data_IF_910330722973
#
_entry.id   IF_910330722973
#
_cell.length_a   1.000
_cell.length_b   1.000
_cell.length_c   1.000
_cell.angle_alpha   90.00
_cell.angle_beta   90.00
_cell.angle_gamma   90.00
#
_symmetry.space_group_name_H-M   'P 1'
#
loop_
_entity.id
_entity.type
_entity.pdbx_description
1 polymer ?
#
# COMPACT_ATOMS: atom_id res chain seq x y z
N UNK A 1 -19.65 -10.27 1.35
CA UNK A 1 -20.56 -9.03 0.65
C UNK A 1 -19.65 -8.16 -0.20
N UNK A 2 -19.40 -7.32 0.45
CA UNK A 2 -18.90 -5.98 0.05
C UNK A 2 -17.15 -6.48 -0.61
N UNK A 3 -16.56 -7.26 0.12
CA UNK A 3 -15.36 -7.84 -0.46
C UNK A 3 -15.72 -8.55 -1.82
N UNK A 4 -16.52 -9.49 -1.73
CA UNK A 4 -16.56 -10.27 -3.53
C UNK A 4 -16.73 -9.82 -4.41
N UNK A 5 -17.85 -8.47 -4.39
CA UNK A 5 -18.45 -7.76 -5.08
C UNK A 5 -17.00 -6.79 -5.84
N UNK A 6 -16.23 -6.43 -4.88
CA UNK A 6 -15.30 -5.69 -4.82
C UNK A 6 -14.23 -7.18 -5.95
N UNK A 7 -13.95 -7.76 -5.86
CA UNK A 7 -12.88 -8.91 -6.18
C UNK A 7 -13.91 -9.54 -7.27
N UNK A 8 -15.14 -9.50 -7.62
CA UNK A 8 -15.55 -9.97 -8.82
C UNK A 8 -15.25 -8.79 -9.89
N UNK A 9 -15.61 -7.70 -9.29
CA UNK A 9 -15.38 -6.56 -10.52
C UNK A 9 -13.94 -6.40 -10.74
N UNK A 10 -13.04 -6.24 -10.07
CA UNK A 10 -11.55 -6.27 -10.12
C UNK A 10 -11.41 -7.54 -10.99
N UNK A 11 -11.61 -8.69 -11.36
CA UNK A 11 -11.59 -9.58 -11.92
C UNK A 11 -11.90 -9.27 -13.39
N UNK A 12 -13.12 -9.04 -13.31
CA UNK A 12 -13.68 -8.66 -15.02
C UNK A 12 -12.95 -7.27 -15.29
N UNK A 13 -12.41 -6.47 -14.74
CA UNK A 13 -11.43 -5.20 -14.97
C UNK A 13 -10.12 -6.27 -15.69
N UNK A 14 -9.40 -6.70 -15.01
CA UNK A 14 -8.08 -7.27 -15.57
C UNK A 14 -8.41 -8.30 -16.34
N UNK A 15 -9.59 -8.89 -16.51
CA UNK A 15 -9.84 -10.27 -17.80
C UNK A 15 -10.56 -8.79 -19.03
N UNK A 16 -10.95 -7.88 -18.86
CA UNK A 16 -11.54 -6.89 -20.03
C UNK A 16 -10.13 -6.41 -20.17
N UNK A 17 -9.19 -5.62 -19.74
CA UNK A 17 -8.16 -4.10 -19.55
C UNK A 17 -7.16 -4.73 -19.54
N UNK A 18 -6.63 -6.38 -19.28
CA UNK A 18 -5.22 -6.72 -19.02
C UNK A 18 -3.82 -6.52 -18.46
N UNK A 19 -3.21 -5.60 -18.67
CA UNK A 19 -2.10 -5.28 -18.00
C UNK A 19 -2.42 -3.67 -17.50
N UNK A 20 -3.31 -3.15 -18.12
CA UNK A 20 -3.86 -1.71 -18.08
C UNK A 20 -4.60 -1.75 -17.10
N UNK A 21 -5.61 -2.80 -17.09
CA UNK A 21 -6.96 -3.35 -15.67
C UNK A 21 -6.20 -2.91 -14.24
N UNK A 22 -4.77 -4.16 -14.43
CA UNK A 22 -4.17 -4.51 -13.44
C UNK A 22 -3.20 -2.87 -12.81
N UNK A 23 -2.64 -2.18 -13.74
CA UNK A 23 -2.36 -0.70 -13.53
C UNK A 23 -3.56 0.04 -13.05
N UNK A 24 -4.40 0.15 -13.77
CA UNK A 24 -5.48 0.61 -12.84
C UNK A 24 -6.02 0.62 -11.47
N UNK A 25 -6.13 -0.48 -11.24
CA UNK A 25 -6.71 -1.13 -10.34
C UNK A 25 -5.64 -0.61 -8.97
N UNK A 26 -4.47 -0.56 -9.30
CA UNK A 26 -3.34 -0.38 -8.58
C UNK A 26 -3.13 1.37 -8.63
N UNK A 27 -3.67 1.90 -9.23
CA UNK A 27 -3.75 3.40 -9.09
C UNK A 27 -4.94 3.67 -8.42
N UNK A 28 -5.69 2.88 -8.36
CA UNK A 28 -7.44 3.40 -7.38
C UNK A 28 -6.90 2.72 -6.25
N UNK A 29 -6.30 1.81 -5.71
CA UNK A 29 -5.76 1.19 -4.51
C UNK A 29 -4.92 2.08 -3.72
N UNK A 30 -3.92 2.69 -4.54
CA UNK A 30 -2.86 3.69 -3.94
C UNK A 30 -3.50 5.01 -3.79
N UNK A 31 -4.93 5.73 -4.27
CA UNK A 31 -5.54 6.69 -3.84
C UNK A 31 -6.39 6.32 -2.75
N UNK A 32 -6.38 5.53 -1.67
CA UNK A 32 -7.05 5.22 -0.20
C UNK A 32 -8.54 4.35 -0.57
N UNK A 33 -8.29 4.26 -1.97
CA UNK A 33 -9.90 3.03 -2.27
C UNK A 33 -9.38 2.14 -1.06
N UNK A 34 -10.09 1.32 -0.45
CA UNK A 34 -9.95 0.01 0.41
C UNK A 34 -9.99 -1.27 -1.09
N UNK A 35 -9.11 -1.00 -1.75
CA UNK A 35 -9.06 -2.35 -2.75
C UNK A 35 -7.79 -3.05 -1.81
N UNK A 36 -8.23 -4.39 -1.59
CA UNK A 36 -7.03 -5.84 -1.47
C UNK A 36 -6.04 -5.76 -2.37
N UNK A 37 -4.86 -4.90 -2.55
CA UNK A 37 -3.74 -5.49 -3.10
C UNK A 37 -3.36 -6.61 -3.10
N UNK A 38 -3.51 -6.48 -1.82
CA UNK A 38 -2.83 -8.49 -1.62
C UNK A 38 -3.90 -9.43 -1.82
N UNK A 39 -5.06 -9.69 -2.74
CA UNK A 39 -5.57 -10.36 -3.54
C UNK A 39 -5.82 -9.93 -4.96
N UNK A 40 -5.27 -8.29 -5.44
CA UNK A 40 -4.92 -8.71 -6.70
C UNK A 40 -3.93 -8.98 -7.53
N UNK A 41 -2.86 -8.52 -6.48
CA UNK A 41 -1.46 -9.18 -7.11
C UNK A 41 -1.00 -10.72 -6.86
N UNK A 42 -1.97 -11.32 -6.02
CA UNK A 42 -1.45 -12.93 -6.19
C UNK A 42 -2.08 -13.15 -7.39
N UNK A 43 -3.27 -12.61 -7.65
CA UNK A 43 -3.65 -13.25 -8.86
C UNK A 43 -3.48 -12.97 -10.14
N UNK A 44 -3.04 -12.03 -10.29
CA UNK A 44 -1.74 -11.89 -11.57
C UNK A 44 -0.88 -12.24 -11.21
N UNK A 45 -0.19 -12.93 -10.53
CA UNK A 45 1.13 -13.63 -10.13
C UNK A 45 0.42 -15.02 -11.07
N UNK A 46 -0.88 -15.36 -10.69
CA UNK A 46 -1.28 -16.91 -11.10
C UNK A 46 -1.67 -16.75 -12.11
N UNK A 47 -2.06 -15.42 -13.11
CA UNK A 47 -2.07 -15.31 -14.63
C UNK A 47 -0.82 -15.70 -15.44
N UNK A 48 0.13 -14.97 -14.55
CA UNK A 48 1.74 -15.21 -15.10
C UNK A 48 2.32 -16.69 -15.01
N UNK A 49 1.95 -17.63 -13.68
CA UNK A 49 2.01 -19.06 -14.13
C UNK A 49 1.48 -19.56 -15.01
N UNK A 50 0.21 -19.48 -15.16
CA UNK A 50 -0.59 -19.93 -16.08
C UNK A 50 0.15 -19.71 -17.23
N UNK A 51 1.03 -18.63 -17.26
CA UNK A 51 1.63 -18.38 -18.69
C UNK A 51 0.98 -17.65 -19.77
N UNK A 52 -0.30 -16.97 -19.28
CA UNK A 52 -1.28 -15.88 -19.62
C UNK A 52 -0.14 -14.02 -20.06
N UNK A 53 0.36 -14.18 -19.14
CA UNK A 53 0.72 -12.62 -18.61
C UNK A 53 1.89 -12.81 -18.66
N UNK A 54 3.07 -12.06 -18.68
CA UNK A 54 4.27 -11.55 -19.03
C UNK A 54 4.82 -11.27 -17.64
N UNK A 55 5.71 -11.78 -16.66
CA UNK A 55 6.02 -10.64 -15.36
C UNK A 55 6.45 -9.64 -15.67
N UNK A 56 7.49 -9.40 -16.74
CA UNK A 56 7.95 -8.37 -16.96
C UNK A 56 6.96 -6.76 -16.75
N UNK A 57 5.80 -7.32 -17.86
CA UNK A 57 4.96 -6.31 -18.27
C UNK A 57 3.72 -5.87 -17.15
N UNK A 58 3.68 -7.15 -16.37
CA UNK A 58 2.51 -7.17 -14.80
C UNK A 58 3.35 -6.46 -13.85
N UNK A 59 5.07 -6.46 -13.54
CA UNK A 59 5.55 -5.64 -12.47
C UNK A 59 5.60 -4.16 -13.05
N UNK A 60 5.63 -3.50 -13.95
CA UNK A 60 6.07 -2.68 -15.10
C UNK A 60 4.44 -1.82 -14.75
N UNK A 61 3.91 -2.12 -15.35
CA UNK A 61 2.34 -1.66 -15.17
C UNK A 61 1.43 -1.80 -14.07
N UNK A 62 1.92 -2.62 -12.82
CA UNK A 62 1.05 -2.13 -11.63
C UNK A 62 1.84 -1.25 -10.83
N UNK A 63 3.61 -1.28 -11.40
CA UNK A 63 4.46 -0.18 -10.67
C UNK A 63 3.75 1.02 -11.35
N UNK A 64 3.43 1.13 -12.75
CA UNK A 64 3.56 2.89 -12.78
C UNK A 64 1.47 2.99 -12.49
N UNK A 65 0.94 1.89 -12.15
CA UNK A 65 -0.47 2.78 -12.03
C UNK A 65 -0.16 2.66 -10.36
N UNK A 66 0.54 1.94 -9.52
CA UNK A 66 0.75 2.53 -8.18
C UNK A 66 1.38 3.95 -7.93
N UNK A 67 2.31 4.25 -8.88
CA UNK A 67 2.69 5.64 -8.65
C UNK A 67 1.93 6.78 -9.33
N UNK A 68 1.22 6.48 -10.17
CA UNK A 68 -0.11 7.17 -10.81
C UNK A 68 -0.92 7.57 -9.56
N UNK A 69 -1.40 6.76 -8.34
CA UNK A 69 -2.26 6.77 -7.89
C UNK A 69 -1.74 7.46 -6.73
N UNK A 70 -0.95 7.13 -6.30
CA UNK A 70 0.37 7.70 -4.58
C UNK A 70 0.87 9.40 -5.49
N UNK A 71 0.65 9.62 -6.85
CA UNK A 71 1.17 10.84 -7.37
C UNK A 71 -0.38 11.78 -6.98
N UNK A 72 -1.72 11.31 -7.02
CA UNK A 72 -2.56 11.91 -7.02
C UNK A 72 -2.84 12.46 -5.71
N UNK A 73 -2.42 11.53 -4.83
CA UNK A 73 -2.58 11.80 -2.79
C UNK A 73 -1.38 12.55 -2.61
N UNK A 74 -0.20 12.40 -3.15
CA UNK A 74 0.90 13.34 -3.26
C UNK A 74 -0.28 14.71 -3.27
N UNK A 75 -0.35 15.26 -5.04
CA UNK A 75 -0.74 16.12 -5.03
C UNK A 75 -2.28 16.83 -4.47
N UNK A 76 -3.22 15.92 -3.76
CA UNK A 76 -4.07 16.14 -2.83
C UNK A 76 -3.41 16.77 -1.82
N UNK A 77 -2.39 16.47 -1.09
CA UNK A 77 -1.72 16.49 -0.14
C UNK A 77 -0.83 18.38 -0.37
N UNK A 78 -0.19 18.41 -1.37
CA UNK A 78 0.69 19.54 -2.08
C UNK A 78 -0.02 20.83 -1.77
N UNK A 79 -1.29 20.42 -2.71
CA UNK A 79 -1.92 21.82 -3.63
C UNK A 79 -3.17 21.76 -2.36
N UNK A 80 -3.67 21.07 -1.32
CA UNK A 80 -4.91 20.94 -0.41
C UNK A 80 -4.31 22.08 0.35
N UNK A 81 -3.08 21.98 0.55
CA UNK A 81 -2.41 23.07 1.15
C UNK A 81 -2.48 23.65 2.93
N UNK A 82 -2.15 24.20 3.70
CA UNK A 82 -2.57 24.72 5.22
C UNK A 82 -3.95 24.72 5.53
N UNK A 83 -4.26 25.31 4.86
CA UNK A 83 -6.39 25.40 4.92
C UNK A 83 -7.10 24.51 5.00
N UNK A 84 -6.57 23.47 3.91
CA UNK A 84 -7.17 22.25 4.30
C UNK A 84 -6.64 21.08 4.98
N UNK A 85 -5.29 21.09 5.34
CA UNK A 85 -5.30 20.22 6.53
C UNK A 85 -5.33 20.74 7.67
N UNK A 86 -5.76 22.43 7.88
CA UNK A 86 -6.00 22.78 8.89
C UNK A 86 -7.62 22.16 9.50
N UNK A 87 -8.25 22.05 8.46
CA UNK A 87 -9.55 21.52 8.68
C UNK A 87 -9.70 20.18 9.21
N UNK A 88 -8.85 19.63 8.18
CA UNK A 88 -8.78 17.83 8.60
C UNK A 88 -7.98 17.31 9.62
N UNK A 89 -6.89 18.66 10.05
CA UNK A 89 -5.93 18.51 11.00
C UNK A 89 -7.05 18.76 12.49
N UNK A 90 -8.15 19.21 12.46
CA UNK A 90 -8.99 19.03 13.97
C UNK A 90 -9.63 17.43 13.98
N UNK A 91 -9.49 16.67 13.13
CA UNK A 91 -10.14 15.33 13.48
C UNK A 91 -8.57 14.38 13.41
N UNK A 92 -7.12 14.90 12.99
CA UNK A 92 -6.05 14.44 13.44
C UNK A 92 -5.32 15.09 14.35
N UNK A 93 -5.51 16.16 14.82
CA UNK A 93 -4.97 16.55 16.03
C UNK A 93 -3.57 17.33 15.80
N UNK A 94 -3.28 17.80 14.24
CA UNK A 94 -2.13 18.65 13.66
C UNK A 94 -2.62 19.77 13.92
N UNK A 95 -1.60 20.60 14.79
CA UNK A 95 -1.12 21.55 14.90
C UNK A 95 -0.15 22.69 13.85
N UNK A 96 -0.28 23.92 13.76
CA UNK A 96 0.80 24.35 12.76
C UNK A 96 2.30 24.07 13.29
N UNK A 97 2.64 24.17 14.28
CA UNK A 97 3.97 23.47 14.62
C UNK A 97 4.33 21.78 14.32
N UNK A 98 3.73 21.58 13.92
CA UNK A 98 3.09 20.02 13.53
C UNK A 98 3.60 19.94 11.91
N UNK A 99 2.81 20.59 11.61
CA UNK A 99 3.21 21.38 10.35
C UNK A 99 4.36 21.92 9.70
N UNK A 100 5.13 22.49 10.34
CA UNK A 100 6.44 22.83 9.71
C UNK A 100 7.15 21.86 10.20
N UNK A 101 7.29 20.93 11.48
CA UNK A 101 8.02 19.50 11.76
C UNK A 101 7.89 19.04 10.68
N UNK A 102 6.97 18.38 10.39
CA UNK A 102 6.49 17.67 8.91
C UNK A 102 7.23 18.32 7.71
N UNK A 103 7.46 19.08 7.48
CA UNK A 103 7.85 19.74 6.27
C UNK A 103 9.49 19.78 6.34
N UNK A 104 9.90 20.36 7.81
CA UNK A 104 11.00 20.38 7.38
C UNK A 104 11.90 18.52 7.69
N UNK A 105 11.28 17.74 8.15
CA UNK A 105 11.25 16.37 8.14
C UNK A 105 11.28 15.68 7.32
N UNK A 106 10.01 15.62 6.25
CA UNK A 106 10.49 14.93 4.54
C UNK A 106 11.19 16.25 3.78
N UNK A 107 11.48 17.21 4.06
CA UNK A 107 12.79 17.70 3.05
C UNK A 107 14.15 17.05 3.41
N UNK A 108 14.10 16.02 4.22
CA UNK A 108 15.36 15.85 4.79
C UNK A 108 15.46 14.33 4.44
N UNK A 109 17.10 13.94 4.74
CA UNK A 109 17.25 12.15 3.56
C UNK A 109 15.71 11.32 4.80
N UNK A 110 15.66 11.71 6.05
CA UNK A 110 14.95 11.07 6.98
C UNK A 110 13.43 10.86 6.26
N UNK A 111 12.90 11.66 5.65
CA UNK A 111 11.53 11.72 4.82
C UNK A 111 11.73 10.81 3.62
N UNK A 112 12.60 10.41 2.80
CA UNK A 112 12.71 9.70 2.09
C UNK A 112 13.19 8.17 2.51
N UNK A 113 13.56 8.20 3.59
CA UNK A 113 13.70 6.66 4.11
C UNK A 113 12.39 6.30 5.29
N UNK A 114 11.90 7.24 5.58
CA UNK A 114 10.70 7.05 5.80
C UNK A 114 9.08 6.75 4.79
N UNK A 115 9.47 7.35 3.72
CA UNK A 115 8.37 7.12 2.84
C UNK A 115 8.82 5.42 2.28
N UNK A 116 10.19 5.39 2.10
CA UNK A 116 10.77 3.90 1.47
C UNK A 116 10.02 2.84 2.30
N UNK A 117 10.25 2.98 3.76
CA UNK A 117 9.80 1.98 4.86
C UNK A 117 8.76 1.68 4.74
N UNK A 118 8.23 2.78 4.81
CA UNK A 118 6.56 2.70 5.17
C UNK A 118 5.75 1.81 4.04
N UNK A 119 6.54 2.06 2.53
CA UNK A 119 5.73 1.62 1.46
C UNK A 119 5.85 0.00 1.64
N UNK A 120 6.40 -0.84 2.46
CA UNK A 120 6.62 -1.61 2.86
C UNK A 120 4.83 -2.42 4.00
N UNK A 121 4.55 -1.46 4.61
CA UNK A 121 3.41 -1.92 5.75
C UNK A 121 2.22 -1.35 5.07
N UNK A 122 1.47 -2.30 5.00
CA UNK A 122 0.08 -1.89 4.21
C UNK A 122 -0.75 -1.35 4.95
N UNK A 123 -0.58 -1.17 5.82
CA UNK A 123 -1.62 0.47 6.09
C UNK A 123 -1.24 1.61 6.12
N UNK A 124 0.51 2.36 6.38
CA UNK A 124 0.66 3.50 6.46
C UNK A 124 1.12 3.60 4.86
N UNK A 125 1.17 2.80 3.77
CA UNK A 125 1.63 3.03 2.56
C UNK A 125 0.70 3.84 1.80
N UNK A 126 -1.01 3.54 2.36
CA UNK A 126 -2.06 4.54 1.13
C UNK A 126 -1.71 5.79 2.06
N UNK A 127 -1.90 5.94 3.23
CA UNK A 127 -1.48 7.26 4.24
C UNK A 127 -0.53 7.75 3.41
N UNK A 128 1.26 7.44 3.60
CA UNK A 128 2.08 8.48 3.44
C UNK A 128 2.67 9.16 2.34
N UNK A 129 1.62 8.93 1.32
CA UNK A 129 1.55 9.98 -0.02
C UNK A 129 0.88 11.40 0.39
N UNK A 130 0.08 11.75 1.25
CA UNK A 130 -0.84 12.82 1.68
C UNK A 130 0.04 13.38 2.45
N UNK A 131 1.06 13.08 3.57
CA UNK A 131 1.77 14.10 4.46
C UNK A 131 3.30 13.80 4.09
N UNK A 132 3.44 13.56 2.90
CA UNK A 132 4.54 13.94 2.33
C UNK A 132 4.19 14.99 1.15
N UNK A 133 3.23 14.89 0.65
CA UNK A 133 3.02 16.00 -0.32
C UNK A 133 2.48 17.61 0.58
N UNK A 134 2.15 17.32 1.71
CA UNK A 134 1.91 18.19 2.83
C UNK A 134 3.57 19.00 3.10
N UNK A 135 4.50 17.74 3.14
CA UNK A 135 5.47 17.95 3.55
C UNK A 135 6.22 18.68 2.67
N UNK A 136 5.76 18.90 1.60
CA UNK A 136 6.51 19.56 0.27
C UNK A 136 7.81 19.15 -0.17
N UNK A 137 8.02 18.11 0.22
CA UNK A 137 9.33 16.53 -0.35
C UNK A 137 8.96 16.86 -1.71
N UNK A 138 10.62 16.86 -2.14
CA UNK A 138 10.76 17.16 -3.67
C UNK A 138 10.07 15.63 -4.72
N UNK A 139 9.63 16.44 -5.12
CA UNK A 139 8.41 15.15 -6.54
C UNK A 139 9.44 14.27 -6.84
N UNK A 140 10.67 14.65 -7.06
CA UNK A 140 12.10 13.95 -8.19
C UNK A 140 12.04 12.76 -6.76
N UNK A 141 12.35 13.21 -5.76
CA UNK A 141 12.76 11.97 -4.93
C UNK A 141 11.41 11.04 -4.39
N UNK A 142 10.32 11.69 -4.06
CA UNK A 142 8.90 11.21 -4.37
C UNK A 142 8.73 9.86 -4.91
N UNK A 143 8.60 10.45 -6.64
CA UNK A 143 8.55 9.29 -7.55
C UNK A 143 10.15 7.99 -7.44
N UNK A 144 11.21 8.05 -7.26
CA UNK A 144 12.16 7.67 -7.21
C UNK A 144 11.84 6.94 -6.25
N UNK A 145 11.99 7.19 -5.44
CA UNK A 145 11.54 5.94 -4.51
C UNK A 145 9.78 5.48 -3.99
N UNK A 146 9.03 5.77 -4.24
CA UNK A 146 7.98 5.49 -5.03
C UNK A 146 7.74 3.83 -5.80
N UNK A 147 8.61 4.88 -7.29
CA UNK A 147 8.52 3.30 -8.05
C UNK A 147 9.34 2.25 -7.60
N UNK A 148 10.36 2.40 -6.70
CA UNK A 148 11.27 1.37 -6.16
C UNK A 148 10.55 0.59 -5.81
N UNK A 149 10.04 1.00 -4.24
CA UNK A 149 9.46 0.94 -3.66
C UNK A 149 7.87 -0.29 -3.90
N UNK A 150 7.49 0.45 -4.58
CA UNK A 150 6.33 0.00 -5.53
C UNK A 150 6.70 -1.29 -6.18
N UNK A 151 7.69 -1.65 -6.68
CA UNK A 151 8.22 -2.17 -7.60
C UNK A 151 8.61 -3.53 -7.01
N UNK A 152 9.56 -3.36 -5.42
CA UNK A 152 10.15 -4.06 -5.09
C UNK A 152 8.70 -4.96 -4.49
N UNK A 153 7.88 -4.57 -3.73
CA UNK A 153 6.62 -4.87 -3.12
C UNK A 153 5.75 -5.61 -4.35
N UNK A 154 6.01 -5.40 -5.12
CA UNK A 154 4.98 -5.86 -6.38
C UNK A 154 5.20 -6.84 -6.84
N UNK A 155 6.85 -6.87 -7.08
CA UNK A 155 7.74 -8.06 -7.61
C UNK A 155 7.09 -9.58 -6.42
N UNK A 156 7.54 -8.83 -5.40
CA UNK A 156 7.25 -10.18 -4.14
C UNK A 156 5.95 -10.46 -3.85
N UNK A 157 4.85 -9.83 -4.12
CA UNK A 157 3.46 -10.02 -4.32
C UNK A 157 3.39 -10.90 -5.38
N UNK A 158 3.58 -10.55 -6.84
CA UNK A 158 3.56 -11.15 -7.79
C UNK A 158 4.17 -13.11 -7.25
N UNK A 159 5.95 -12.79 -7.26
CA UNK A 159 6.22 -14.05 -6.96
C UNK A 159 5.52 -14.85 -5.96
N UNK A 160 4.95 -14.48 -4.85
CA UNK A 160 4.31 -14.93 -3.53
C UNK A 160 3.11 -16.02 -4.34
N UNK A 161 2.40 -14.75 -5.28
CA UNK A 161 1.14 -15.48 -6.27
C UNK A 161 1.73 -16.79 -7.07
N UNK A 162 2.88 -16.57 -8.03
CA UNK A 162 3.56 -17.78 -8.34
C UNK A 162 3.66 -19.15 -7.77
N UNK A 163 4.50 -18.48 -6.63
CA UNK A 163 5.02 -19.64 -6.02
C UNK A 163 3.78 -20.50 -5.48
N UNK A 164 2.64 -19.72 -5.14
CA UNK A 164 1.45 -20.23 -4.58
C UNK A 164 0.63 -21.35 -5.66
N UNK A 165 0.75 -20.72 -6.91
CA UNK A 165 0.11 -21.29 -7.75
C UNK A 165 0.67 -22.49 -8.70
N UNK A 166 2.33 -23.01 -8.46
CA UNK A 166 3.09 -23.67 -9.03
C UNK A 166 2.87 -25.03 -8.10
N UNK A 167 2.63 -24.44 -6.76
CA UNK A 167 2.22 -25.20 -5.19
C UNK A 167 0.69 -25.87 -5.04
N UNK A 168 0.13 -25.62 -5.77
CA UNK A 168 -0.95 -25.31 -5.60
C UNK A 168 -1.81 -26.64 -4.91
N UNK A 169 -0.81 -27.83 -5.28
CA UNK A 169 -1.68 -28.82 -4.88
C UNK A 169 -1.47 -29.32 -3.23
N UNK A 170 -0.50 -28.52 -2.84
CA UNK A 170 -0.06 -28.65 -1.46
C UNK A 170 -0.66 -27.76 -1.11
N UNK A 171 -1.48 -26.34 -1.36
CA UNK A 171 -2.38 -25.47 -1.20
C UNK A 171 -3.64 -25.93 -0.33
N UNK A 172 -4.59 -26.71 -1.17
CA UNK A 172 -5.70 -27.45 -1.46
C UNK A 172 -5.43 -28.97 0.16
N UNK A 173 -4.36 -28.98 0.11
CA UNK A 173 -4.30 -29.57 1.15
C UNK A 173 -3.98 -29.42 2.81
N UNK A 174 -3.68 -28.09 2.96
CA UNK A 174 -3.42 -27.35 3.62
C UNK A 174 -4.43 -26.05 3.72
N UNK A 175 -5.03 -25.81 3.29
CA UNK A 175 -5.90 -24.77 3.00
C UNK A 175 -6.96 -24.15 4.56
N UNK A 176 -7.11 -25.58 5.27
CA UNK A 176 -7.27 -25.44 6.57
C UNK A 176 -6.26 -24.73 7.69
N UNK A 177 -4.77 -24.72 7.10
CA UNK A 177 -4.07 -24.25 8.50
C UNK A 177 -3.42 -23.06 7.77
N UNK A 178 -3.52 -22.58 6.26
CA UNK A 178 -3.17 -20.94 5.87
C UNK A 178 -4.18 -19.92 6.34
N UNK A 179 -5.44 -20.68 6.26
CA UNK A 179 -6.31 -19.50 6.92
C UNK A 179 -5.60 -19.44 8.33
N UNK A 180 -5.29 -20.24 9.02
CA UNK A 180 -4.88 -19.70 10.74
C UNK A 180 -3.61 -19.65 10.67
N UNK A 181 -2.95 -19.49 9.75
CA UNK A 181 -1.53 -19.06 9.65
C UNK A 181 -1.63 -17.08 9.60
N UNK A 182 -2.43 -17.17 8.69
CA UNK A 182 -3.05 -15.51 8.22
C UNK A 182 -3.60 -14.97 9.27
N UNK A 183 -4.85 -15.50 9.65
CA UNK A 183 -5.30 -15.26 11.39
C UNK A 183 -4.40 -15.19 12.31
N UNK A 184 -3.30 -15.95 12.56
CA UNK A 184 -2.41 -16.21 13.60
C UNK A 184 -1.57 -14.90 13.42
N UNK A 185 -1.47 -14.66 12.16
CA UNK A 185 -0.20 -13.42 11.88
C UNK A 185 -0.83 -11.62 11.84
N UNK A 186 -2.54 -11.79 11.53
CA UNK A 186 -2.98 -10.78 12.05
C UNK A 186 -3.39 -10.43 13.58
N UNK A 187 -3.28 -12.15 14.31
CA UNK A 187 -3.67 -11.45 16.07
C UNK A 187 -2.53 -11.42 16.48
N UNK A 188 -0.89 -11.77 16.14
CA UNK A 188 0.27 -11.22 16.36
C UNK A 188 0.55 -10.13 16.25
N UNK A 189 0.17 -9.32 14.94
CA UNK A 189 -0.16 -7.81 14.56
C UNK A 189 -0.80 -6.97 15.70
N UNK A 190 -2.42 -7.31 15.95
CA UNK A 190 -2.66 -6.51 16.58
C UNK A 190 -2.61 -7.02 18.35
N UNK A 191 -1.83 -8.03 18.81
CA UNK A 191 -1.33 -8.24 20.03
C UNK A 191 -0.40 -7.10 20.20
N UNK A 192 0.35 -7.15 19.36
CA UNK A 192 2.08 -6.20 19.33
C UNK A 192 1.61 -4.83 19.36
N UNK A 193 0.69 -4.62 18.74
CA UNK A 193 -0.07 -2.89 18.62
C UNK A 193 -0.91 -2.42 19.62
N UNK A 194 -1.44 -3.82 20.24
CA UNK A 194 -1.83 -3.62 21.17
C UNK A 194 -0.69 -2.98 22.46
N UNK A 195 -0.48 -4.51 22.32
CA UNK A 195 0.87 -4.24 23.90
C UNK A 195 1.62 -2.91 23.59
N UNK A 196 1.69 -1.91 22.44
CA UNK A 196 2.78 -1.42 22.13
C UNK A 196 1.92 0.10 22.69
N UNK A 197 0.63 0.25 22.50
CA UNK A 197 -0.17 1.14 23.37
C UNK A 197 -0.23 1.17 24.59
N UNK A 198 -0.59 0.02 25.03
CA UNK A 198 -0.76 -0.76 26.54
C UNK A 198 0.48 0.18 27.36
N UNK A 199 1.76 -0.51 26.71
CA UNK A 199 3.29 0.38 27.37
C UNK A 199 3.53 2.01 27.15
N UNK A 200 3.42 2.58 26.15
CA UNK A 200 3.20 3.88 26.64
C UNK A 200 2.06 4.54 27.40
N UNK A 201 0.77 4.02 27.78
CA UNK A 201 0.00 4.50 28.57
C UNK A 201 0.47 4.55 29.95
N UNK A 202 1.14 3.30 30.49
CA UNK A 202 1.82 3.00 31.72
C UNK A 202 2.51 3.99 32.00
N UNK A 203 3.69 4.07 31.28
CA UNK A 203 4.97 5.30 30.84
C UNK A 203 4.71 6.83 30.85
N UNK A 204 2.84 6.87 31.02
CA UNK A 204 2.70 8.37 31.13
C UNK A 204 1.98 8.46 32.38
N UNK A 205 1.65 7.60 33.15
CA UNK A 205 1.51 7.66 34.89
C UNK A 205 1.86 7.64 36.17
N UNK A 206 3.13 7.11 35.79
CA UNK A 206 3.93 6.76 36.86
C UNK A 206 5.56 7.92 36.57
#
# INVERSE_FOLDING_TARGET
MITEIISRYAVKILEAMGYWGAGLLMALESMIAPLPSEAVMPFVGFLVADGKWNLWASVLSTSLGSLSGSLISYYLGYYGGKPLVLKVGKYLLLDRHDLEMTETFFNKRSGVWTLFISRFIPVIRHFISIPAGIGRMPIGSFVIVTIIGATLWNSFLLYLGLKLRENWHVVQKYSHQIDIGVVLFLVVLMGWFIHSRLQKRKARQG
#
